data_IF_638257883897
#
_entry.id   IF_638257883897
#
_cell.length_a   1.000
_cell.length_b   1.000
_cell.length_c   1.000
_cell.angle_alpha   90.00
_cell.angle_beta   90.00
_cell.angle_gamma   90.00
#
_symmetry.space_group_name_H-M   'P 1'
#
loop_
_entity.id
_entity.type
_entity.pdbx_description
1 polymer ?
#
# COMPACT_ATOMS: atom_id res chain seq x y z
N UNK A 1 -19.14 -1.09 -32.84
CA UNK A 1 -18.24 -1.68 -31.80
C UNK A 1 -18.47 -1.55 -30.39
N UNK A 2 -19.05 -2.57 -29.80
CA UNK A 2 -19.95 -2.51 -28.44
C UNK A 2 -19.01 -2.60 -27.59
N UNK A 3 -18.54 -1.26 -26.52
CA UNK A 3 -18.31 -1.51 -25.15
C UNK A 3 -17.67 -2.71 -24.64
N UNK A 4 -16.26 -2.78 -24.14
CA UNK A 4 -16.14 -4.04 -23.34
C UNK A 4 -15.22 -2.88 -21.96
N UNK A 5 -15.87 -2.17 -21.61
CA UNK A 5 -16.08 -1.86 -19.98
C UNK A 5 -16.56 -2.99 -19.22
N UNK A 6 -15.87 -3.91 -19.14
CA UNK A 6 -16.74 -4.74 -17.70
C UNK A 6 -16.74 -4.10 -16.62
N UNK A 7 -17.79 -4.11 -16.00
CA UNK A 7 -18.00 -3.68 -14.40
C UNK A 7 -17.07 -3.83 -13.73
N UNK A 8 -16.46 -3.08 -12.58
CA UNK A 8 -15.50 -3.02 -12.01
C UNK A 8 -16.25 -4.30 -10.92
N UNK A 9 -15.38 -5.70 -11.03
CA UNK A 9 -15.19 -7.30 -10.10
C UNK A 9 -14.98 -6.55 -9.39
N UNK A 10 -15.73 -6.24 -7.83
CA UNK A 10 -15.00 -6.14 -6.56
C UNK A 10 -14.92 -7.55 -5.98
N UNK A 11 -13.61 -7.81 -5.86
CA UNK A 11 -12.96 -9.00 -5.07
C UNK A 11 -12.87 -8.86 -3.94
N UNK A 12 -13.29 -9.53 -3.12
CA UNK A 12 -13.08 -9.59 -1.68
C UNK A 12 -12.18 -10.33 -0.75
N UNK A 13 -11.72 -10.04 0.13
CA UNK A 13 -10.89 -11.07 0.92
C UNK A 13 -11.65 -11.30 2.17
N UNK A 14 -12.42 -12.27 2.46
CA UNK A 14 -12.78 -13.01 3.65
C UNK A 14 -12.10 -12.96 4.98
N UNK A 15 -12.16 -12.09 5.58
CA UNK A 15 -11.33 -11.99 6.86
C UNK A 15 -11.67 -11.01 7.36
N UNK A 16 -12.31 -11.38 8.87
CA UNK A 16 -11.98 -10.44 10.24
C UNK A 16 -11.46 -9.28 10.56
N UNK A 17 -11.31 -8.48 10.42
CA UNK A 17 -10.63 -7.26 11.25
C UNK A 17 -11.22 -7.31 12.18
N UNK A 18 -10.04 -6.33 13.09
CA UNK A 18 -10.97 -5.44 14.35
C UNK A 18 -10.57 -4.29 14.71
N UNK A 19 -11.07 -3.25 14.70
CA UNK A 19 -10.81 -1.82 15.33
C UNK A 19 -9.55 -2.02 16.03
N UNK A 20 -9.46 -0.54 16.10
CA UNK A 20 -8.00 -0.69 17.14
C UNK A 20 -6.84 -1.72 17.41
N UNK A 21 -6.20 -2.10 15.99
CA UNK A 21 -5.52 -3.65 16.18
C UNK A 21 -4.84 -2.58 14.64
N UNK A 22 -3.31 -3.40 15.17
CA UNK A 22 -2.22 -3.46 13.74
C UNK A 22 -2.10 -4.53 13.56
N UNK A 23 -2.28 -3.95 11.72
CA UNK A 23 -2.08 -5.36 10.89
C UNK A 23 -1.10 -5.55 10.15
N UNK A 24 -0.43 -6.11 9.12
CA UNK A 24 0.37 -6.15 8.53
C UNK A 24 -0.55 -7.05 6.96
N UNK A 25 -0.64 -5.83 6.16
CA UNK A 25 -1.67 -5.89 4.89
C UNK A 25 0.06 -6.13 3.60
N UNK A 26 -0.06 -7.43 2.84
CA UNK A 26 0.56 -7.28 1.57
C UNK A 26 0.21 -7.89 0.29
N UNK A 27 0.01 -7.24 -0.55
CA UNK A 27 -0.07 -7.49 -1.87
C UNK A 27 0.98 -8.13 -2.62
N UNK A 28 0.91 -9.03 -3.47
CA UNK A 28 1.73 -9.34 -4.70
C UNK A 28 1.14 -9.74 -5.70
N UNK A 29 1.72 -9.62 -7.05
CA UNK A 29 0.78 -9.30 -8.74
C UNK A 29 2.65 -9.56 -9.45
N UNK A 30 1.90 -11.06 -10.28
CA UNK A 30 3.12 -11.43 -11.10
C UNK A 30 2.63 -11.33 -12.36
N UNK A 31 1.68 -10.29 -12.60
CA UNK A 31 1.13 -9.91 -14.11
C UNK A 31 -0.28 -10.92 -14.39
N UNK A 32 -0.47 -12.07 -13.86
CA UNK A 32 -1.74 -12.93 -13.46
C UNK A 32 -2.67 -13.07 -12.69
N UNK A 33 -2.02 -13.40 -11.08
CA UNK A 33 -2.46 -13.53 -10.17
C UNK A 33 -1.94 -12.19 -9.09
N UNK A 34 -3.10 -11.91 -8.83
CA UNK A 34 -3.19 -11.20 -6.86
C UNK A 34 -3.05 -11.93 -5.61
N UNK A 35 -1.92 -11.90 -5.06
CA UNK A 35 -2.02 -12.84 -3.51
C UNK A 35 -1.93 -11.73 -2.76
N UNK A 36 -3.09 -11.41 -1.45
CA UNK A 36 -2.97 -10.86 -0.79
C UNK A 36 -2.51 -12.13 0.92
N UNK A 37 -2.01 -11.17 1.73
CA UNK A 37 -1.13 -11.48 2.93
C UNK A 37 -1.63 -10.90 3.99
N UNK A 38 -2.21 -11.47 5.56
CA UNK A 38 -2.50 -10.33 6.71
C UNK A 38 -1.14 -11.05 7.51
N UNK A 39 -0.66 -10.64 8.12
CA UNK A 39 0.16 -10.32 9.51
C UNK A 39 0.83 -11.82 8.73
N UNK A 40 1.85 -11.56 7.60
CA UNK A 40 2.69 -12.89 6.99
C UNK A 40 2.29 -13.79 6.93
N UNK A 41 0.75 -14.11 6.79
CA UNK A 41 -0.05 -15.43 6.16
C UNK A 41 -0.65 -15.00 5.20
N UNK A 42 -0.84 -15.83 4.05
CA UNK A 42 -1.69 -15.95 2.48
C UNK A 42 -3.00 -16.22 3.42
N UNK A 43 -3.74 -15.22 2.68
CA UNK A 43 -5.40 -15.36 2.99
C UNK A 43 -6.38 -15.67 1.73
N UNK A 44 -5.56 -14.94 0.44
CA UNK A 44 -6.43 -15.35 -1.06
C UNK A 44 -5.59 -14.54 -1.76
N UNK A 45 -6.46 -15.25 -2.97
CA UNK A 45 -5.92 -15.28 -4.87
C UNK A 45 -6.77 -14.75 -5.27
N UNK A 46 -6.49 -13.80 -6.51
CA UNK A 46 -6.84 -13.75 -7.48
C UNK A 46 -6.89 -13.73 -9.30
N UNK A 47 -7.39 -14.45 -10.27
CA UNK A 47 -6.80 -14.41 -11.14
C UNK A 47 -7.42 -13.12 -11.87
N UNK A 48 -6.30 -12.42 -12.43
CA UNK A 48 -5.92 -10.93 -12.54
C UNK A 48 -5.13 -11.00 -14.23
N UNK A 49 -5.04 -12.07 -15.20
CA UNK A 49 -4.56 -11.88 -16.20
C UNK A 49 -4.96 -10.91 -16.96
N UNK A 50 -4.08 -9.60 -17.13
CA UNK A 50 -4.09 -8.66 -17.96
C UNK A 50 -3.60 -8.70 -18.91
N UNK A 51 -4.43 -8.44 -20.53
CA UNK A 51 -3.99 -8.46 -21.68
C UNK A 51 -2.88 -7.41 -21.90
N UNK A 52 -1.58 -7.83 -23.05
CA UNK A 52 -0.37 -7.35 -23.38
C UNK A 52 -1.00 -5.90 -23.86
N UNK A 53 -2.46 -5.67 -24.36
CA UNK A 53 -3.40 -4.25 -24.79
C UNK A 53 -3.99 -3.20 -23.68
N UNK A 54 -4.15 -4.50 -22.37
CA UNK A 54 -4.67 -4.05 -21.35
C UNK A 54 -3.32 -2.38 -20.53
N UNK A 55 -3.94 -1.43 -20.81
CA UNK A 55 -2.97 -0.08 -19.96
C UNK A 55 -3.71 0.18 -18.97
N UNK A 56 -3.72 -0.74 -17.46
CA UNK A 56 -4.03 -0.83 -16.63
C UNK A 56 -2.32 -0.37 -15.64
N UNK A 57 -2.27 0.79 -16.21
CA UNK A 57 -1.38 2.10 -15.70
C UNK A 57 -1.94 3.47 -15.04
N UNK A 58 -2.23 3.65 -13.87
CA UNK A 58 -2.54 4.83 -13.30
C UNK A 58 -1.84 6.01 -13.69
N UNK A 59 -2.17 7.47 -14.38
CA UNK A 59 -1.39 7.93 -14.92
C UNK A 59 -1.19 9.34 -13.97
N UNK A 60 -2.10 9.01 -12.73
CA UNK A 60 -2.32 9.96 -11.58
C UNK A 60 -1.05 9.33 -10.69
N UNK A 61 -1.01 10.19 -9.70
CA UNK A 61 -0.13 10.36 -8.80
C UNK A 61 -0.42 8.77 -7.57
N UNK A 62 0.32 8.43 -7.05
CA UNK A 62 0.28 7.16 -6.06
C UNK A 62 -0.34 7.96 -4.85
N UNK A 63 -1.18 7.25 -3.92
CA UNK A 63 -2.26 7.73 -3.08
C UNK A 63 -1.69 7.07 -1.69
N UNK A 64 -1.72 7.01 -0.75
CA UNK A 64 -1.78 6.85 0.53
C UNK A 64 -3.17 6.94 1.57
N UNK A 65 -4.22 6.10 1.97
CA UNK A 65 -4.71 6.50 2.82
C UNK A 65 -6.15 7.12 2.74
N UNK A 66 -6.41 7.20 0.91
CA UNK A 66 -7.56 7.50 0.50
C UNK A 66 -7.02 7.65 -1.07
N UNK A 67 -8.56 7.99 -1.85
CA UNK A 67 -8.57 8.85 -3.01
C UNK A 67 -8.74 10.02 -2.93
N UNK A 68 -8.32 11.10 -3.56
CA UNK A 68 -8.43 12.55 -3.39
C UNK A 68 -10.13 12.94 -3.81
N UNK A 69 -11.26 13.63 -2.93
CA UNK A 69 -12.32 13.63 -3.60
C UNK A 69 -13.36 12.61 -2.94
N UNK A 70 -12.88 11.45 -3.14
CA UNK A 70 -13.50 10.15 -2.68
C UNK A 70 -13.69 9.35 -1.66
N UNK A 71 -13.26 8.75 -0.80
CA UNK A 71 -12.63 8.05 0.40
C UNK A 71 -11.48 8.35 0.98
N UNK A 72 -11.65 8.47 2.27
CA UNK A 72 -10.50 8.41 3.20
C UNK A 72 -10.50 7.35 3.80
N UNK A 73 -8.97 6.59 4.64
CA UNK A 73 -9.32 5.74 5.48
C UNK A 73 -9.22 6.59 6.74
N UNK A 74 -10.06 5.74 7.81
CA UNK A 74 -10.34 6.15 8.88
C UNK A 74 -9.15 5.22 9.75
N UNK A 75 -7.81 5.70 10.19
CA UNK A 75 -7.03 5.12 11.17
C UNK A 75 -5.57 5.26 10.97
N UNK A 76 -4.70 4.47 11.17
CA UNK A 76 -3.31 4.39 11.06
C UNK A 76 -2.68 3.67 10.12
N UNK A 77 -1.58 4.63 9.37
CA UNK A 77 -1.11 3.82 8.42
C UNK A 77 0.82 4.15 8.56
N UNK A 78 1.39 2.90 8.69
CA UNK A 78 2.82 2.49 8.79
C UNK A 78 3.49 2.12 8.14
N UNK A 79 4.78 2.45 7.74
CA UNK A 79 5.64 1.52 7.08
C UNK A 79 5.31 1.02 5.50
N UNK A 80 4.93 1.71 4.78
CA UNK A 80 4.87 1.53 3.17
C UNK A 80 5.37 1.82 2.51
N UNK A 81 5.27 0.01 1.76
CA UNK A 81 6.62 -0.04 0.79
C UNK A 81 6.34 -0.38 -0.64
N UNK A 82 6.80 -0.41 -1.51
CA UNK A 82 6.60 -0.79 -3.29
C UNK A 82 7.70 -1.27 -3.34
N UNK A 83 7.80 -2.86 -3.91
CA UNK A 83 8.79 -3.54 -4.59
C UNK A 83 8.43 -3.57 -6.27
N UNK A 84 9.73 -4.22 -6.89
CA UNK A 84 9.27 -4.32 -8.52
C UNK A 84 9.56 -5.87 -8.86
N UNK A 85 9.35 -6.71 -7.30
CA UNK A 85 9.73 -8.06 -7.35
C UNK A 85 8.53 -9.03 -6.25
N UNK A 86 7.82 -10.13 -7.15
CA UNK A 86 7.04 -10.32 -6.17
C UNK A 86 7.83 -11.24 -5.09
N UNK A 87 7.48 -11.07 -3.87
CA UNK A 87 7.48 -11.76 -2.73
C UNK A 87 7.23 -12.83 -2.12
N UNK A 88 7.84 -13.61 -2.01
CA UNK A 88 6.77 -14.99 -1.49
C UNK A 88 6.62 -14.90 -0.23
N UNK A 89 5.54 -15.54 0.29
CA UNK A 89 5.20 -15.71 1.46
C UNK A 89 5.94 -16.15 2.85
N UNK A 90 6.82 -16.78 3.00
CA UNK A 90 8.29 -16.56 3.99
C UNK A 90 8.54 -14.98 3.77
N UNK A 91 8.90 -14.59 2.83
CA UNK A 91 9.63 -12.92 2.55
C UNK A 91 8.67 -12.26 2.83
N UNK A 92 7.34 -12.09 2.69
CA UNK A 92 6.37 -11.43 3.15
C UNK A 92 6.56 -11.11 5.01
N UNK A 93 6.51 -12.35 5.20
CA UNK A 93 6.74 -13.03 6.90
C UNK A 93 7.91 -12.51 7.86
N UNK A 94 8.92 -12.80 6.70
CA UNK A 94 10.26 -11.82 7.79
C UNK A 94 10.69 -10.68 7.32
N UNK A 95 9.62 -10.03 6.74
CA UNK A 95 9.83 -8.77 6.08
C UNK A 95 8.79 -7.64 6.61
N UNK A 96 7.84 -8.14 7.36
CA UNK A 96 6.21 -7.38 8.08
C UNK A 96 6.70 -6.64 9.17
N UNK A 97 7.88 -6.84 10.07
CA UNK A 97 8.07 -6.05 11.26
C UNK A 97 9.50 -5.47 11.09
N UNK A 98 9.86 -5.54 9.20
CA UNK A 98 11.11 -4.45 9.43
C UNK A 98 11.22 -3.25 8.46
N UNK A 99 12.13 -2.83 8.70
CA UNK A 99 12.41 -1.39 7.85
C UNK A 99 13.64 -1.46 7.26
N UNK A 100 13.80 -1.11 6.01
CA UNK A 100 14.73 -1.76 4.84
C UNK A 100 15.25 -0.19 5.45
N UNK A 101 16.78 -1.02 5.11
CA UNK A 101 17.86 0.27 5.10
C UNK A 101 19.09 0.18 4.13
N UNK A 102 19.72 1.13 3.72
CA UNK A 102 20.31 1.47 2.15
C UNK A 102 19.71 1.13 1.21
N UNK A 103 20.77 0.67 0.43
CA UNK A 103 20.05 0.66 -1.06
C UNK A 103 19.39 -0.93 -0.69
N UNK A 104 18.21 -1.70 -1.08
CA UNK A 104 17.67 -2.87 -0.94
C UNK A 104 17.01 -3.06 -2.19
N UNK A 105 17.68 -3.78 -3.21
CA UNK A 105 17.02 -4.41 -4.25
C UNK A 105 15.98 -4.97 -4.51
N UNK A 106 15.44 -4.07 -5.58
CA UNK A 106 14.12 -4.40 -6.14
C UNK A 106 12.95 -3.41 -5.17
N UNK A 107 13.45 -2.39 -4.23
CA UNK A 107 12.81 -1.58 -3.82
C UNK A 107 12.74 -0.23 -4.40
N UNK A 108 11.50 0.04 -4.52
CA UNK A 108 11.12 0.91 -5.40
C UNK A 108 10.29 1.84 -4.59
N UNK A 109 9.96 2.22 -3.33
CA UNK A 109 9.72 3.25 -2.09
C UNK A 109 9.58 2.89 -1.00
N UNK A 110 9.85 3.45 0.11
CA UNK A 110 9.70 3.18 1.38
C UNK A 110 9.19 4.72 1.97
N UNK A 111 7.83 4.93 2.94
CA UNK A 111 7.99 5.85 3.59
C UNK A 111 7.31 5.19 5.14
N UNK A 112 8.22 5.60 5.85
CA UNK A 112 8.20 5.05 7.45
C UNK A 112 7.53 5.81 8.23
N UNK A 113 6.86 7.01 7.89
CA UNK A 113 5.90 8.18 8.52
C UNK A 113 6.91 8.38 10.15
N UNK A 114 8.33 8.15 9.89
CA UNK A 114 9.05 8.70 11.08
C UNK A 114 9.47 10.12 11.34
N UNK A 115 9.38 10.74 10.55
CA UNK A 115 9.94 11.83 10.35
C UNK A 115 9.27 13.17 11.18
N UNK A 116 8.40 13.01 12.16
CA UNK A 116 7.84 13.74 13.51
C UNK A 116 7.36 15.01 13.47
N UNK A 117 7.75 15.43 11.84
CA UNK A 117 7.00 17.07 11.44
C UNK A 117 7.22 17.21 10.59
N UNK A 118 6.24 17.99 9.50
CA UNK A 118 6.87 18.74 8.43
C UNK A 118 5.37 18.30 7.88
N UNK A 119 5.29 18.81 6.47
CA UNK A 119 4.42 18.14 5.09
C UNK A 119 5.01 17.12 4.42
N UNK A 120 6.47 17.01 4.40
CA UNK A 120 6.89 15.94 3.69
C UNK A 120 6.75 14.68 3.91
N UNK A 121 6.92 14.11 3.08
CA UNK A 121 6.75 12.13 3.47
C UNK A 121 7.83 11.60 3.24
N UNK A 122 8.92 11.06 3.61
CA UNK A 122 10.74 10.77 3.01
C UNK A 122 10.62 9.50 2.85
N UNK A 123 10.56 9.29 1.23
CA UNK A 123 11.45 8.16 0.92
C UNK A 123 12.84 7.44 1.01
N UNK A 124 12.32 6.55 1.69
CA UNK A 124 14.12 6.11 2.78
C UNK A 124 14.63 5.07 1.44
N UNK A 125 13.65 4.69 0.74
CA UNK A 125 14.65 3.79 -0.37
C UNK A 125 16.12 4.00 -1.02
N UNK A 126 16.13 5.45 -1.32
CA UNK A 126 17.22 6.48 -2.22
C UNK A 126 16.68 6.70 -3.35
N UNK A 127 15.03 5.92 -3.65
CA UNK A 127 14.62 6.85 -5.37
C UNK A 127 14.24 7.85 -5.33
N UNK A 128 13.90 8.49 -4.06
CA UNK A 128 13.79 10.25 -4.26
C UNK A 128 11.98 10.10 -4.81
N UNK A 129 10.67 9.13 -4.30
CA UNK A 129 9.88 9.01 -4.39
C UNK A 129 9.01 9.82 -3.23
N UNK A 130 9.73 11.09 -2.70
CA UNK A 130 8.99 11.86 -1.62
C UNK A 130 7.58 12.24 -1.55
N UNK A 131 6.50 11.92 -0.98
CA UNK A 131 5.31 12.15 -0.62
C UNK A 131 5.21 13.66 -0.55
N UNK A 132 4.19 14.09 0.15
CA UNK A 132 3.92 14.93 0.23
C UNK A 132 1.82 14.74 1.18
N UNK A 133 1.51 15.90 2.51
CA UNK A 133 0.85 15.28 2.95
C UNK A 133 -0.11 16.39 2.19
N UNK A 134 -1.60 15.79 2.03
CA UNK A 134 -2.75 16.79 1.20
C UNK A 134 -3.69 16.88 2.16
N UNK A 135 -3.90 18.46 2.68
CA UNK A 135 -4.62 18.82 2.82
C UNK A 135 -6.37 19.23 2.49
N UNK A 136 -6.58 18.54 2.55
CA UNK A 136 -8.24 18.87 1.96
C UNK A 136 -9.46 19.35 3.42
N UNK A 137 -9.96 20.17 2.75
CA UNK A 137 -10.72 21.67 3.10
C UNK A 137 -11.93 20.82 3.93
N UNK A 138 -12.23 21.01 5.23
CA UNK A 138 -13.11 19.92 5.65
C UNK A 138 -13.18 19.56 6.80
N UNK A 139 -11.62 19.69 7.51
CA UNK A 139 -11.07 19.37 9.06
C UNK A 139 -10.87 18.20 9.69
N UNK A 140 -9.27 17.66 9.86
CA UNK A 140 -9.61 16.85 10.54
C UNK A 140 -8.09 17.16 11.73
N UNK A 141 -8.30 17.64 12.73
CA UNK A 141 -6.67 17.78 13.90
C UNK A 141 -6.55 16.17 13.99
N UNK A 142 -5.44 16.58 13.12
CA UNK A 142 -4.47 15.09 13.30
C UNK A 142 -3.39 15.43 14.79
N UNK A 143 -4.26 14.34 15.58
CA UNK A 143 -3.39 14.37 17.44
C UNK A 143 -2.54 13.64 16.81
N UNK A 144 -1.21 14.43 16.69
CA UNK A 144 -0.22 13.26 16.83
C UNK A 144 0.10 12.17 17.90
N UNK A 145 0.86 11.39 17.49
CA UNK A 145 0.82 10.02 18.29
C UNK A 145 2.35 9.74 17.76
N UNK A 146 3.52 9.35 18.49
CA UNK A 146 4.72 8.78 17.98
C UNK A 146 4.35 7.60 18.16
N UNK A 147 4.71 6.64 16.97
CA UNK A 147 5.04 5.49 17.28
C UNK A 147 5.46 4.67 18.18
N UNK A 148 4.70 4.28 19.22
CA UNK A 148 4.61 3.25 20.07
C UNK A 148 4.12 2.52 19.71
N UNK A 149 4.84 1.72 18.85
CA UNK A 149 4.82 -0.10 18.44
C UNK A 149 5.00 -0.67 19.93
N UNK A 150 4.10 -1.72 20.02
CA UNK A 150 4.27 -2.31 21.30
C UNK A 150 5.62 -3.37 20.81
#
# INVERSE_FOLDING_TARGET
>A
ARSHLSSARSQEVKVRIETDTWYHICGTYDGKELRIYLNGTFKDQFDLPFGEDDEFHSKGDFHIGGIPGKHAWEGYIDEVRVWSDIKSEAEVRAGMNKVCVGTTAGLLAQWTFNEGSGEQVIDTSGNKNNGAFERYAGGVELRRVQSSRP
#
